data_IF_341707544530
#
_entry.id   IF_341707544530
#
_cell.length_a   1.000
_cell.length_b   1.000
_cell.length_c   1.000
_cell.angle_alpha   90.00
_cell.angle_beta   90.00
_cell.angle_gamma   90.00
#
_symmetry.space_group_name_H-M   'P 1'
#
loop_
_entity.id
_entity.type
_entity.pdbx_description
1 polymer ?
#
# COMPACT_ATOMS: atom_id res chain seq x y z
N UNK A 1 -14.88 24.54 36.63
CA UNK A 1 -14.09 23.58 36.79
C UNK A 1 -13.34 22.68 35.55
N UNK A 2 -12.59 22.93 34.70
CA UNK A 2 -12.04 22.57 33.69
C UNK A 2 -11.51 21.14 33.56
N UNK A 3 -12.08 20.37 32.43
CA UNK A 3 -11.37 19.78 31.85
C UNK A 3 -10.60 20.00 30.89
N UNK A 4 -9.08 20.01 31.50
CA UNK A 4 -7.66 20.18 30.47
C UNK A 4 -7.27 18.04 30.51
N UNK A 5 -8.14 18.10 29.68
CA UNK A 5 -7.35 16.91 29.27
C UNK A 5 -7.06 16.94 27.69
N UNK A 6 -5.47 17.59 27.96
CA UNK A 6 -4.01 17.54 27.20
C UNK A 6 -2.82 17.64 28.04
N UNK A 7 -3.24 16.96 28.60
CA UNK A 7 -1.79 17.24 29.59
C UNK A 7 -1.37 16.04 29.13
N UNK A 8 -0.12 16.71 28.23
CA UNK A 8 1.07 15.73 28.19
C UNK A 8 2.13 15.41 28.89
N UNK A 9 2.36 14.11 29.33
CA UNK A 9 2.74 13.72 30.67
C UNK A 9 4.08 14.28 31.43
N UNK A 10 4.00 14.72 32.59
CA UNK A 10 5.30 15.49 32.59
C UNK A 10 6.31 14.15 33.56
N UNK A 11 6.50 13.12 33.97
CA UNK A 11 6.37 11.99 34.41
C UNK A 11 7.59 11.30 33.31
N UNK A 12 8.74 10.91 32.96
CA UNK A 12 9.44 10.45 32.32
C UNK A 12 9.19 8.94 32.13
N UNK A 13 8.55 7.90 32.89
CA UNK A 13 8.00 6.84 32.91
C UNK A 13 6.78 6.95 31.97
N UNK A 14 6.17 7.64 32.12
CA UNK A 14 5.20 8.00 31.23
C UNK A 14 5.46 8.23 29.67
N UNK A 15 6.51 9.52 29.55
CA UNK A 15 6.86 9.32 27.86
C UNK A 15 7.36 8.42 27.16
N UNK A 16 8.21 7.34 28.09
CA UNK A 16 7.98 6.19 27.16
C UNK A 16 7.17 5.48 26.72
N UNK A 17 6.66 5.23 27.71
CA UNK A 17 4.79 4.43 27.26
C UNK A 17 4.71 5.18 26.33
N UNK A 18 4.20 6.12 26.25
CA UNK A 18 3.27 7.05 25.91
C UNK A 18 4.38 6.98 24.05
N UNK A 19 5.38 7.10 24.13
CA UNK A 19 6.34 6.80 22.29
C UNK A 19 6.42 5.57 21.81
N UNK A 20 5.99 4.64 23.08
CA UNK A 20 6.42 3.63 22.72
C UNK A 20 5.07 3.07 21.97
N UNK A 21 3.80 3.55 22.61
CA UNK A 21 2.57 3.26 21.77
C UNK A 21 2.33 4.41 20.93
N UNK A 22 2.93 5.53 20.15
CA UNK A 22 3.12 6.34 19.40
C UNK A 22 3.92 5.35 18.06
N UNK A 23 4.99 4.66 18.40
CA UNK A 23 5.71 3.93 17.37
C UNK A 23 4.84 2.75 17.11
N UNK A 24 4.41 1.83 17.79
CA UNK A 24 3.32 1.26 17.60
C UNK A 24 2.44 1.39 16.94
N UNK A 25 1.32 2.31 17.00
CA UNK A 25 0.27 2.50 16.01
C UNK A 25 0.90 3.55 14.77
N UNK A 26 2.18 4.07 14.68
CA UNK A 26 2.25 4.34 13.12
C UNK A 26 3.15 2.92 12.45
N UNK A 27 3.50 1.57 13.26
CA UNK A 27 3.95 0.85 12.67
C UNK A 27 2.50 -0.06 12.12
N UNK A 28 1.74 0.02 13.06
CA UNK A 28 0.17 -0.74 12.72
C UNK A 28 -0.50 -0.23 11.45
N UNK A 29 -0.23 1.41 11.36
CA UNK A 29 -0.93 2.16 10.13
C UNK A 29 -0.21 1.63 8.98
N UNK A 30 1.53 2.04 8.62
CA UNK A 30 2.50 1.44 7.98
C UNK A 30 2.14 -0.02 7.30
N UNK A 31 1.92 -1.18 8.50
CA UNK A 31 1.51 -2.13 7.98
C UNK A 31 0.15 -2.63 7.22
N UNK A 32 -0.55 -1.87 7.83
CA UNK A 32 -2.52 -1.61 6.86
C UNK A 32 -2.15 -1.06 5.43
N UNK A 33 -1.16 0.01 5.43
CA UNK A 33 -0.88 0.12 4.76
C UNK A 33 0.11 -0.36 3.12
N UNK A 34 0.69 -1.42 3.49
CA UNK A 34 1.21 -2.25 2.85
C UNK A 34 0.32 -3.38 2.63
N UNK A 35 -0.29 -3.91 3.67
CA UNK A 35 -1.62 -5.12 2.83
C UNK A 35 -2.21 -4.80 1.87
N UNK A 36 -2.49 -3.51 2.31
CA UNK A 36 -3.77 -2.61 0.97
C UNK A 36 -2.87 -2.78 -0.25
N UNK A 37 -1.95 -2.07 -0.17
CA UNK A 37 -0.87 -2.06 -1.50
C UNK A 37 -0.55 -3.30 -2.36
N UNK A 38 -0.26 -4.17 -1.45
CA UNK A 38 -0.31 -6.09 -1.96
C UNK A 38 -1.23 -6.33 -2.76
N UNK A 39 -2.38 -6.36 -1.69
CA UNK A 39 -3.57 -7.03 -2.32
C UNK A 39 -4.26 -6.35 -3.76
N UNK A 40 -4.09 -4.79 -4.45
CA UNK A 40 -3.80 -3.68 -5.06
C UNK A 40 -3.33 -4.52 -6.27
N UNK A 41 -1.75 -4.44 -5.94
CA UNK A 41 -0.57 -5.32 -6.91
C UNK A 41 -1.36 -6.87 -7.29
N UNK A 42 -1.77 -7.75 -6.32
CA UNK A 42 -2.28 -8.64 -6.51
C UNK A 42 -3.54 -9.31 -7.24
N UNK A 43 -4.38 -8.28 -7.05
CA UNK A 43 -5.46 -8.41 -8.36
C UNK A 43 -5.07 -7.26 -9.58
N UNK A 44 -4.23 -6.59 -9.77
CA UNK A 44 -3.85 -6.09 -10.82
C UNK A 44 -2.92 -7.02 -11.72
N UNK A 45 -2.69 -7.70 -11.19
CA UNK A 45 -1.38 -9.04 -11.26
C UNK A 45 -2.34 -9.89 -11.95
N UNK A 46 -3.55 -10.31 -12.03
CA UNK A 46 -4.67 -11.46 -11.82
C UNK A 46 -5.31 -10.78 -12.83
N UNK A 47 -5.24 -9.62 -13.06
CA UNK A 47 -6.02 -9.31 -14.42
C UNK A 47 -5.23 -9.06 -15.63
N UNK A 48 -4.03 -8.99 -15.50
CA UNK A 48 -2.88 -8.86 -16.19
C UNK A 48 -3.16 -10.80 -17.44
N UNK A 49 -2.74 -11.57 -15.79
CA UNK A 49 -2.99 -12.90 -16.23
C UNK A 49 -3.57 -13.48 -16.73
N UNK A 50 -5.03 -13.12 -16.16
CA UNK A 50 -6.41 -14.13 -17.03
C UNK A 50 -6.40 -13.19 -18.50
N UNK A 51 -6.18 -11.89 -18.76
CA UNK A 51 -6.45 -11.06 -20.30
C UNK A 51 -5.25 -11.41 -20.97
N UNK A 52 -4.14 -12.06 -20.82
CA UNK A 52 -2.70 -11.95 -21.71
C UNK A 52 -3.02 -13.84 -21.42
N UNK A 53 -3.33 -14.79 -20.86
CA UNK A 53 -2.97 -16.02 -20.29
C UNK A 53 -1.84 -16.27 -20.44
N UNK A 54 -1.04 -15.45 -19.28
CA UNK A 54 -0.26 -15.52 -18.54
C UNK A 54 0.07 -16.32 -17.24
N UNK A 55 1.24 -16.58 -16.46
CA UNK A 55 1.67 -17.03 -15.40
C UNK A 55 1.10 -15.45 -14.71
N UNK A 56 1.12 -15.21 -13.15
CA UNK A 56 0.88 -14.62 -12.07
C UNK A 56 2.83 -14.38 -11.93
N UNK A 57 3.57 -14.90 -12.40
CA UNK A 57 4.68 -14.27 -12.54
C UNK A 57 5.29 -13.14 -13.65
N UNK A 58 4.96 -13.41 -14.72
CA UNK A 58 4.92 -12.49 -16.07
C UNK A 58 4.11 -11.32 -15.75
N UNK A 59 2.91 -11.73 -15.03
CA UNK A 59 1.82 -10.86 -15.04
C UNK A 59 2.52 -9.59 -13.96
N UNK A 60 3.12 -9.95 -13.13
CA UNK A 60 3.50 -8.96 -12.24
C UNK A 60 4.62 -8.46 -13.21
N UNK A 61 5.53 -9.40 -13.97
CA UNK A 61 6.49 -8.69 -14.71
C UNK A 61 6.40 -7.54 -15.08
N UNK A 62 5.10 -7.99 -16.01
CA UNK A 62 4.69 -6.90 -16.93
C UNK A 62 4.13 -5.74 -16.48
N UNK A 63 3.55 -5.83 -15.18
CA UNK A 63 3.01 -4.51 -14.39
C UNK A 63 3.73 -3.88 -13.98
N UNK A 64 5.53 -4.46 -13.26
CA UNK A 64 6.44 -3.56 -13.55
C UNK A 64 6.91 -3.08 -14.66
N UNK A 65 6.87 -4.04 -15.65
CA UNK A 65 7.57 -2.98 -16.74
C UNK A 65 6.65 -1.55 -17.06
N UNK A 66 5.09 -2.01 -17.01
CA UNK A 66 4.18 -0.54 -17.44
C UNK A 66 4.68 0.14 -15.95
N UNK A 67 5.14 0.13 -14.98
CA UNK A 67 5.23 0.58 -13.94
C UNK A 67 6.74 1.92 -13.98
N UNK A 68 8.10 0.59 -14.58
CA UNK A 68 9.07 1.59 -15.45
C UNK A 68 8.48 2.40 -16.10
N UNK A 69 8.05 2.05 -17.59
CA UNK A 69 7.34 2.92 -18.31
C UNK A 69 6.82 4.40 -18.33
N UNK A 70 6.06 4.13 -17.87
CA UNK A 70 5.20 5.24 -16.97
C UNK A 70 5.55 6.22 -15.98
N UNK A 71 6.87 5.47 -15.03
CA UNK A 71 7.14 6.53 -14.11
C UNK A 71 6.22 6.36 -12.97
N UNK A 72 5.52 5.36 -12.90
CA UNK A 72 4.39 5.66 -11.76
C UNK A 72 5.10 4.23 -10.78
N UNK A 73 4.76 4.43 -9.83
CA UNK A 73 5.04 3.31 -8.93
C UNK A 73 3.74 2.37 -9.39
N UNK A 74 4.24 0.82 -9.13
CA UNK A 74 3.39 -0.47 -9.50
C UNK A 74 2.32 -0.39 -8.70
N UNK A 75 2.36 0.73 -7.21
CA UNK A 75 1.04 0.47 -6.63
C UNK A 75 0.00 1.78 -7.37
N UNK A 76 0.24 1.95 -7.63
CA UNK A 76 -0.37 3.79 -8.84
C UNK A 76 -0.92 3.09 -9.69
N UNK A 77 -0.32 1.94 -10.62
CA UNK A 77 -0.64 1.35 -11.95
C UNK A 77 -1.74 0.39 -11.46
N UNK A 78 -1.84 -0.42 -10.88
CA UNK A 78 -2.13 -1.60 -9.72
C UNK A 78 -3.64 -1.24 -9.22
N UNK A 79 -3.72 0.39 -8.49
CA UNK A 79 -4.61 1.09 -8.43
C UNK A 79 -5.75 1.45 -9.22
N UNK A 80 -5.14 1.96 -10.51
CA UNK A 80 -5.79 2.79 -11.72
C UNK A 80 -6.64 1.89 -12.18
N UNK A 81 -5.76 0.22 -12.65
CA UNK A 81 -6.18 -1.09 -13.03
C UNK A 81 -7.33 -1.19 -12.65
N UNK A 82 -7.46 -1.75 -10.90
CA UNK A 82 -8.64 -2.24 -10.30
C UNK A 82 -9.94 -1.61 -10.52
N UNK A 83 -9.38 -0.01 -10.45
CA UNK A 83 -10.90 1.34 -9.75
C UNK A 83 -11.15 1.09 -11.65
N UNK A 84 -10.72 0.68 -12.14
CA UNK A 84 -10.87 1.78 -14.31
C UNK A 84 -11.52 -0.03 -14.57
N UNK A 85 -11.05 -0.93 -13.81
CA UNK A 85 -11.15 -2.23 -15.37
C UNK A 85 -10.17 -2.34 -16.24
N UNK A 86 -9.33 -1.28 -16.65
CA UNK A 86 -8.56 -1.19 -17.47
C UNK A 86 -7.09 -2.03 -17.18
N UNK A 87 -6.85 -2.80 -18.52
CA UNK A 87 -5.47 -3.86 -18.64
C UNK A 87 -5.20 -3.51 -20.18
N UNK A 88 -3.90 -3.26 -19.89
CA UNK A 88 -3.26 -2.85 -21.33
C UNK A 88 -3.32 -3.88 -22.32
N UNK A 89 -3.87 -4.08 -23.49
CA UNK A 89 -4.05 -4.61 -24.14
C UNK A 89 -2.82 -5.49 -25.11
N UNK A 90 -1.57 -4.54 -25.02
CA UNK A 90 -0.45 -4.98 -25.19
C UNK A 90 0.60 -5.06 -24.04
N UNK A 91 1.71 -5.59 -24.46
CA UNK A 91 2.53 -5.78 -23.63
C UNK A 91 3.49 -4.77 -24.01
N UNK A 92 4.38 -3.98 -22.52
CA UNK A 92 5.45 -2.70 -23.07
C UNK A 92 6.20 -3.05 -24.16
#
# INVERSE_FOLDING_TARGET
MNRSIRDKPDDPTNLESWSALQEANQSITRLKAALRHARMVGIATGMIAERHRISPQDGTGMLLAISNRTGRTVFEVAHEMVRTGYVPRQPP
#
